data_IF_022459483898
#
_entry.id   IF_022459483898
#
_cell.length_a   1.000
_cell.length_b   1.000
_cell.length_c   1.000
_cell.angle_alpha   90.00
_cell.angle_beta   90.00
_cell.angle_gamma   90.00
#
_symmetry.space_group_name_H-M   'P 1'
#
loop_
_entity.id
_entity.type
_entity.pdbx_description
1 polymer ?
#
# COMPACT_ATOMS: atom_id res chain seq x y z
N UNK A 1 -18.13 55.98 -17.35
CA UNK A 1 -16.91 56.24 -16.78
C UNK A 1 -16.01 55.77 -17.75
N UNK A 2 -14.98 56.00 -17.70
CA UNK A 2 -13.96 56.09 -18.96
C UNK A 2 -12.62 54.60 -18.82
N UNK A 3 -12.38 54.09 -19.48
CA UNK A 3 -10.92 52.96 -19.56
C UNK A 3 -10.99 51.99 -19.05
N UNK A 4 -10.40 51.18 -19.30
CA UNK A 4 -9.17 50.75 -20.00
C UNK A 4 -9.67 49.25 -20.93
N UNK A 5 -8.75 48.82 -22.25
CA UNK A 5 -8.75 47.26 -22.57
C UNK A 5 -7.10 46.81 -22.41
N UNK A 6 -6.64 45.28 -22.53
CA UNK A 6 -6.16 44.89 -23.42
C UNK A 6 -5.70 43.44 -22.49
N UNK A 7 -6.02 42.21 -23.11
CA UNK A 7 -5.83 41.22 -23.99
C UNK A 7 -4.05 41.01 -24.29
N UNK A 8 -3.84 39.67 -24.36
CA UNK A 8 -2.25 39.20 -25.01
C UNK A 8 -2.14 38.06 -23.85
N UNK A 9 -1.69 36.68 -23.93
CA UNK A 9 -1.77 35.34 -25.11
C UNK A 9 -0.61 34.60 -24.66
N UNK A 10 -0.84 33.69 -25.50
CA UNK A 10 -0.14 32.11 -25.87
C UNK A 10 0.41 31.13 -24.68
N UNK A 11 0.17 29.61 -24.18
CA UNK A 11 0.22 29.14 -25.86
C UNK A 11 2.11 28.51 -25.53
N UNK A 12 1.92 27.09 -25.11
CA UNK A 12 2.28 26.40 -24.69
C UNK A 12 2.54 24.85 -25.71
N UNK A 13 2.55 24.93 -26.74
CA UNK A 13 2.90 23.30 -27.05
C UNK A 13 3.50 22.42 -26.45
N UNK A 14 2.71 20.88 -25.70
CA UNK A 14 3.92 19.98 -25.55
C UNK A 14 4.42 19.18 -26.60
N UNK A 15 5.23 18.80 -27.35
CA UNK A 15 4.97 18.06 -28.70
C UNK A 15 5.98 16.51 -27.93
N UNK A 16 5.26 15.34 -28.34
CA UNK A 16 5.79 14.27 -27.84
C UNK A 16 6.59 13.95 -28.92
N UNK A 17 7.79 14.03 -28.74
CA UNK A 17 8.94 13.13 -29.84
C UNK A 17 9.13 12.00 -29.55
N UNK A 18 8.36 10.64 -30.60
CA UNK A 18 8.31 9.50 -30.49
C UNK A 18 9.23 9.00 -30.97
N UNK A 19 10.67 8.60 -30.31
CA UNK A 19 12.02 7.84 -30.99
C UNK A 19 11.37 6.29 -31.76
N UNK A 20 11.16 6.38 -32.70
CA UNK A 20 11.41 5.00 -33.71
C UNK A 20 12.62 4.10 -33.31
N UNK A 21 12.37 3.29 -32.95
CA UNK A 21 13.24 2.35 -32.98
C UNK A 21 13.06 1.47 -34.30
N UNK A 22 13.94 1.93 -35.12
CA UNK A 22 14.20 1.33 -36.43
C UNK A 22 15.03 -0.17 -36.26
N UNK A 23 14.47 -1.70 -36.63
CA UNK A 23 15.25 -2.65 -37.51
C UNK A 23 16.62 -3.23 -36.99
N UNK A 24 16.81 -4.25 -36.81
CA UNK A 24 17.65 -5.06 -37.62
C UNK A 24 17.39 -6.43 -36.99
N UNK A 25 17.16 -7.30 -37.96
CA UNK A 25 17.08 -8.77 -38.22
C UNK A 25 18.37 -9.14 -38.52
N UNK A 26 18.61 -10.03 -37.11
CA UNK A 26 19.53 -11.52 -38.34
C UNK A 26 19.41 -12.57 -37.20
N UNK A 27 19.23 -13.92 -37.96
CA UNK A 27 19.00 -15.13 -37.75
C UNK A 27 20.02 -15.70 -37.46
N UNK A 28 20.05 -16.78 -36.77
CA UNK A 28 21.42 -17.80 -36.44
C UNK A 28 20.87 -19.04 -35.73
N UNK A 29 20.02 -19.86 -36.39
CA UNK A 29 20.35 -21.69 -35.88
C UNK A 29 21.04 -21.68 -35.00
N UNK A 30 20.75 -22.15 -33.56
CA UNK A 30 21.08 -22.65 -32.60
C UNK A 30 20.83 -24.74 -32.83
N UNK A 31 22.26 -25.13 -32.88
CA UNK A 31 22.47 -26.15 -33.22
C UNK A 31 22.51 -27.03 -31.97
N UNK A 32 21.44 -27.75 -31.74
CA UNK A 32 21.20 -28.74 -30.58
C UNK A 32 22.99 -29.58 -30.04
N UNK A 33 23.62 -29.50 -29.41
CA UNK A 33 24.21 -30.32 -28.34
C UNK A 33 24.33 -30.54 -27.29
N UNK A 34 23.85 -31.59 -26.67
CA UNK A 34 23.46 -31.93 -25.43
C UNK A 34 25.01 -32.21 -24.78
N UNK A 35 25.46 -31.97 -23.92
CA UNK A 35 26.65 -31.94 -22.89
C UNK A 35 26.32 -31.80 -21.64
N UNK A 36 25.87 -33.12 -20.63
CA UNK A 36 26.40 -32.93 -19.31
C UNK A 36 27.07 -32.43 -18.24
N UNK A 37 26.43 -31.41 -17.57
CA UNK A 37 27.59 -30.46 -17.09
C UNK A 37 26.77 -31.00 -15.49
N UNK A 38 27.44 -31.59 -14.75
CA UNK A 38 27.64 -31.65 -13.06
C UNK A 38 27.50 -30.35 -12.50
N UNK A 39 26.86 -29.28 -12.25
CA UNK A 39 27.00 -27.97 -11.71
C UNK A 39 27.03 -28.26 -10.47
N UNK A 40 27.61 -28.06 -9.53
CA UNK A 40 27.34 -27.92 -8.20
C UNK A 40 26.90 -26.50 -7.80
N UNK A 41 25.97 -26.42 -7.03
CA UNK A 41 25.03 -25.24 -6.99
C UNK A 41 25.96 -24.20 -6.25
N UNK A 42 26.42 -23.02 -6.80
CA UNK A 42 27.04 -22.18 -6.04
C UNK A 42 26.06 -21.76 -5.34
N UNK A 43 25.84 -21.09 -3.82
CA UNK A 43 24.51 -20.96 -2.96
C UNK A 43 24.43 -19.51 -3.34
N UNK A 44 23.00 -19.71 -3.83
CA UNK A 44 22.66 -18.15 -4.33
C UNK A 44 23.11 -16.46 -3.21
N UNK A 45 24.10 -16.43 -3.59
CA UNK A 45 24.18 -15.11 -2.83
C UNK A 45 23.07 -13.99 -2.97
N UNK A 46 21.99 -13.90 -2.24
CA UNK A 46 21.20 -12.49 -2.27
C UNK A 46 21.68 -11.72 -2.46
N UNK A 47 21.39 -10.76 -3.79
CA UNK A 47 21.71 -9.92 -4.40
C UNK A 47 21.34 -8.55 -3.24
N UNK A 48 23.21 -8.30 -3.30
CA UNK A 48 23.22 -6.75 -2.38
C UNK A 48 21.95 -5.80 -2.21
N UNK A 49 21.59 -5.74 -3.00
CA UNK A 49 20.40 -4.16 -3.12
C UNK A 49 18.64 -4.70 -2.91
N UNK A 50 18.20 -6.22 -2.87
CA UNK A 50 17.14 -6.32 -3.06
C UNK A 50 16.55 -5.53 -1.29
N UNK A 51 15.70 -4.90 -1.39
CA UNK A 51 15.03 -4.37 -0.26
C UNK A 51 14.44 -5.73 0.92
N UNK A 52 15.20 -5.06 2.06
CA UNK A 52 14.75 -5.47 3.24
C UNK A 52 13.04 -5.83 3.48
N UNK A 53 12.44 -7.00 3.23
CA UNK A 53 10.88 -7.05 3.87
C UNK A 53 10.70 -8.11 5.29
N UNK A 54 9.60 -7.51 5.28
CA UNK A 54 8.85 -8.00 6.78
C UNK A 54 7.67 -8.27 6.65
N UNK A 55 7.48 -9.30 8.13
CA UNK A 55 5.98 -9.77 8.51
C UNK A 55 5.47 -8.67 9.38
N UNK A 56 3.95 -7.98 8.64
CA UNK A 56 3.76 -7.45 9.86
C UNK A 56 2.02 -8.01 10.53
N UNK A 57 2.40 -7.74 11.79
CA UNK A 57 1.05 -8.80 12.82
C UNK A 57 0.25 -7.61 13.28
N UNK A 58 -0.82 -8.10 13.15
CA UNK A 58 -1.35 -7.42 14.23
C UNK A 58 -2.19 -8.51 15.07
N UNK A 59 -2.48 -7.68 16.01
CA UNK A 59 -3.14 -8.36 17.72
C UNK A 59 -4.00 -7.33 18.48
N UNK A 60 -5.34 -7.69 18.63
CA UNK A 60 -5.62 -8.43 18.09
C UNK A 60 -5.83 -8.83 16.28
N UNK A 61 -6.34 -9.44 15.43
CA UNK A 61 -6.10 -8.98 13.69
C UNK A 61 -7.82 -8.83 13.18
N UNK A 62 -8.97 -9.15 14.27
CA UNK A 62 -10.01 -9.04 13.79
C UNK A 62 -10.65 -8.10 15.40
N UNK A 63 -12.04 -7.22 14.69
CA UNK A 63 -12.41 -6.05 16.16
C UNK A 63 -13.80 -5.95 15.69
N UNK A 64 -14.53 -5.18 16.41
CA UNK A 64 -15.99 -4.96 16.31
C UNK A 64 -15.83 -3.47 16.52
N UNK A 65 -16.23 -2.52 15.89
CA UNK A 65 -16.29 -1.22 15.47
C UNK A 65 -17.76 -0.71 15.22
N UNK A 66 -17.95 -0.10 15.73
CA UNK A 66 -19.24 1.25 15.78
C UNK A 66 -20.45 1.22 17.06
N UNK A 67 -21.53 1.86 17.56
CA UNK A 67 -21.93 2.11 18.53
C UNK A 67 -22.74 0.75 19.15
N UNK A 68 -23.19 -0.18 17.75
CA UNK A 68 -23.99 -1.07 17.90
C UNK A 68 -23.23 -2.35 17.66
N UNK A 69 -22.10 -2.39 17.64
CA UNK A 69 -21.01 -3.29 16.68
C UNK A 69 -21.00 -4.18 15.62
N UNK A 70 -22.15 -2.94 14.94
CA UNK A 70 -22.20 -3.45 13.61
C UNK A 70 -21.12 -3.59 12.58
N UNK A 71 -20.09 -3.28 12.86
CA UNK A 71 -19.07 -3.54 11.49
C UNK A 71 -17.80 -4.70 12.14
N UNK A 72 -17.66 -5.90 11.72
CA UNK A 72 -16.67 -6.58 12.34
C UNK A 72 -15.30 -6.25 10.94
N UNK A 73 -14.54 -5.91 11.75
CA UNK A 73 -13.16 -5.38 10.77
C UNK A 73 -11.98 -6.45 11.25
N UNK A 74 -11.29 -6.35 10.49
CA UNK A 74 -10.19 -7.67 9.99
C UNK A 74 -8.95 -6.67 9.05
N UNK A 75 -7.68 -6.65 9.65
CA UNK A 75 -6.85 -6.51 9.21
C UNK A 75 -5.91 -8.08 9.40
N UNK A 76 -5.76 -7.68 7.80
CA UNK A 76 -4.63 -9.30 7.25
C UNK A 76 -3.48 -8.94 6.08
N UNK A 77 -3.44 -9.87 5.57
CA UNK A 77 -1.94 -9.67 4.34
C UNK A 77 -1.22 -9.07 4.47
N UNK A 78 -0.62 -8.38 5.71
CA UNK A 78 0.52 -7.08 6.31
C UNK A 78 1.70 -7.66 5.81
N UNK A 79 2.29 -6.80 5.09
CA UNK A 79 4.32 -6.75 4.91
C UNK A 79 4.63 -5.32 4.78
N UNK A 80 5.80 -5.08 5.26
CA UNK A 80 6.99 -3.74 5.26
C UNK A 80 7.90 -4.15 4.39
N UNK A 81 8.08 -3.32 3.70
CA UNK A 81 9.14 -3.02 2.67
C UNK A 81 10.08 -1.86 2.93
N UNK A 82 11.57 -2.23 3.50
CA UNK A 82 12.21 -0.88 3.76
C UNK A 82 12.50 0.13 2.43
N UNK A 83 12.33 1.13 2.43
CA UNK A 83 12.50 2.18 1.14
C UNK A 83 14.60 2.56 1.25
N UNK A 84 15.27 2.66 0.31
CA UNK A 84 16.38 3.17 0.02
C UNK A 84 16.42 4.01 -0.73
N UNK A 85 17.20 4.95 -1.09
CA UNK A 85 18.08 6.34 -1.83
C UNK A 85 18.65 5.57 -3.09
N UNK A 86 19.26 6.02 -4.08
CA UNK A 86 19.85 5.68 -5.09
C UNK A 86 21.53 5.56 -4.51
N UNK A 87 21.84 6.16 -3.15
CA UNK A 87 22.94 5.67 -2.75
C UNK A 87 23.07 4.60 -1.36
N UNK A 88 21.56 4.05 -1.22
CA UNK A 88 21.65 2.82 -0.78
C UNK A 88 20.96 2.97 0.94
N UNK A 89 21.16 4.66 1.14
CA UNK A 89 20.61 4.90 2.37
C UNK A 89 18.94 4.42 2.60
N UNK A 90 18.90 4.26 3.76
CA UNK A 90 17.52 3.95 4.19
C UNK A 90 16.33 5.54 4.26
N UNK A 91 15.59 5.43 3.40
CA UNK A 91 14.54 6.76 3.76
C UNK A 91 13.48 6.52 4.06
N UNK A 92 12.86 5.21 5.03
CA UNK A 92 11.77 5.00 5.47
C UNK A 92 11.40 2.83 5.12
N UNK A 93 10.24 2.86 5.93
CA UNK A 93 9.26 1.57 5.06
C UNK A 93 8.09 1.75 5.09
N UNK A 94 7.64 1.02 3.97
CA UNK A 94 6.40 1.50 3.49
C UNK A 94 5.42 0.15 4.20
N UNK A 95 4.36 -0.14 5.15
CA UNK A 95 3.94 -1.05 5.47
C UNK A 95 2.45 -1.09 4.37
N UNK A 96 2.30 -2.33 3.80
CA UNK A 96 0.95 -2.35 3.04
C UNK A 96 0.24 -3.28 3.86
N UNK A 97 -1.10 -3.32 3.46
CA UNK A 97 -1.94 -4.21 4.34
C UNK A 97 -3.51 -4.06 3.63
N UNK A 98 -4.07 -5.27 4.13
CA UNK A 98 -5.61 -5.34 3.62
C UNK A 98 -6.44 -5.19 4.69
N UNK A 99 -7.97 -5.05 4.92
CA UNK A 99 -8.73 -4.38 5.33
C UNK A 99 -9.78 -5.32 4.92
N UNK A 100 -10.69 -6.04 5.50
CA UNK A 100 -11.87 -6.70 5.38
C UNK A 100 -12.82 -6.42 6.35
N UNK A 101 -14.15 -5.94 5.92
CA UNK A 101 -14.93 -5.13 6.65
C UNK A 101 -16.20 -6.30 6.14
N UNK A 102 -16.65 -7.05 7.38
CA UNK A 102 -17.98 -7.28 7.44
C UNK A 102 -19.23 -6.47 8.20
N UNK A 103 -20.34 -6.23 7.18
CA UNK A 103 -21.68 -5.26 7.80
C UNK A 103 -22.60 -6.48 8.49
N UNK A 104 -22.70 -6.08 9.76
CA UNK A 104 -23.64 -7.07 10.52
C UNK A 104 -24.92 -6.65 10.77
N UNK A 105 -25.27 -5.51 10.05
CA UNK A 105 -26.77 -5.63 9.67
C UNK A 105 -27.74 -6.56 8.90
N UNK A 106 -28.63 -6.61 9.26
CA UNK A 106 -29.61 -7.68 8.69
C UNK A 106 -30.09 -6.79 6.98
N UNK A 107 -30.24 -8.01 6.30
CA UNK A 107 -30.51 -7.53 4.90
C UNK A 107 -32.26 -6.83 4.94
N UNK A 108 -31.93 -5.45 3.98
CA UNK A 108 -32.69 -4.72 4.07
C UNK A 108 -32.77 -3.45 4.77
N UNK A 109 -31.28 -3.77 5.81
CA UNK A 109 -30.83 -2.54 6.63
C UNK A 109 -30.08 -1.59 6.11
N UNK A 110 -29.00 -0.91 6.89
CA UNK A 110 -28.55 0.08 6.41
C UNK A 110 -26.69 -0.71 5.64
N UNK A 111 -26.41 -0.11 5.01
CA UNK A 111 -25.03 0.41 4.31
C UNK A 111 -24.15 0.29 5.39
N UNK A 112 -22.93 0.36 5.63
CA UNK A 112 -21.87 0.98 6.25
C UNK A 112 -20.60 1.92 5.11
N UNK A 113 -20.55 2.78 5.24
CA UNK A 113 -19.41 3.60 4.70
C UNK A 113 -18.40 3.28 5.69
N UNK A 114 -17.14 2.72 4.78
CA UNK A 114 -15.80 2.61 6.30
C UNK A 114 -14.31 3.51 5.50
N UNK A 115 -14.12 3.96 6.04
CA UNK A 115 -12.83 4.60 5.89
C UNK A 115 -11.82 4.59 6.49
N UNK A 116 -10.92 3.58 5.74
CA UNK A 116 -9.45 3.19 6.73
C UNK A 116 -8.83 4.62 6.56
N UNK A 117 -8.77 5.64 5.87
CA UNK A 117 -8.42 7.11 5.95
C UNK A 117 -8.27 7.65 7.31
N UNK A 118 -9.25 7.58 7.97
CA UNK A 118 -9.12 8.13 9.36
C UNK A 118 -8.62 7.21 10.10
N UNK A 119 -7.80 6.20 10.00
CA UNK A 119 -7.01 5.62 10.93
C UNK A 119 -5.60 6.19 11.23
N UNK A 120 -5.00 5.66 12.14
CA UNK A 120 -3.78 6.32 12.88
C UNK A 120 -3.31 5.23 13.51
N UNK A 121 -1.76 5.11 12.93
CA UNK A 121 -0.59 4.59 12.97
C UNK A 121 0.13 4.82 13.93
N UNK A 122 0.09 4.42 15.79
CA UNK A 122 1.19 4.80 16.68
C UNK A 122 2.44 4.50 16.32
N UNK A 123 3.23 5.16 16.33
CA UNK A 123 5.02 4.38 16.08
C UNK A 123 5.32 4.56 17.71
N UNK A 124 6.61 3.78 17.57
CA UNK A 124 7.19 3.62 18.70
C UNK A 124 7.71 5.08 19.36
N UNK A 125 8.03 6.14 18.84
CA UNK A 125 8.61 7.38 19.07
C UNK A 125 6.95 8.34 19.69
N UNK A 126 6.70 7.72 19.48
CA UNK A 126 4.65 8.46 20.38
C UNK A 126 4.05 9.34 18.68
N UNK A 127 4.85 9.39 18.06
CA UNK A 127 3.70 10.17 16.62
C UNK A 127 3.10 9.11 16.21
N UNK A 128 2.19 9.94 15.53
CA UNK A 128 1.22 9.08 14.71
C UNK A 128 0.87 9.86 13.15
N UNK A 129 0.76 8.49 12.42
CA UNK A 129 1.06 9.03 11.12
C UNK A 129 -0.42 8.14 10.30
N UNK A 130 -0.88 9.48 9.55
CA UNK A 130 -2.04 8.78 8.87
C UNK A 130 -1.62 7.70 7.29
N UNK A 131 -2.68 7.09 6.34
CA UNK A 131 -2.02 6.40 5.03
C UNK A 131 -1.66 7.49 4.05
N UNK A 132 -0.19 6.60 3.40
CA UNK A 132 -0.36 6.84 1.93
C UNK A 132 -0.49 7.21 1.10
N UNK A 133 -1.76 5.92 0.88
CA UNK A 133 -2.77 5.47 -0.03
C UNK A 133 -3.75 4.44 0.80
N UNK A 134 -4.94 4.56 0.28
CA UNK A 134 -6.13 3.61 0.99
C UNK A 134 -7.46 3.66 -0.35
N UNK A 135 -8.16 2.83 0.12
CA UNK A 135 -9.49 2.65 -0.48
C UNK A 135 -10.37 2.55 0.50
N UNK A 136 -12.03 3.33 0.27
CA UNK A 136 -13.15 3.39 1.28
C UNK A 136 -13.97 2.43 0.39
N UNK A 137 -14.62 1.87 1.47
CA UNK A 137 -15.92 1.06 1.20
C UNK A 137 -17.61 1.27 1.39
N UNK A 138 -17.87 0.90 0.30
CA UNK A 138 -19.61 0.77 0.58
C UNK A 138 -19.83 -0.60 1.03
N UNK A 139 -20.30 -1.17 2.38
CA UNK A 139 -20.06 -2.57 2.75
C UNK A 139 -22.25 -2.79 2.54
N UNK A 140 -22.62 -3.06 1.99
CA UNK A 140 -24.36 -3.39 1.97
C UNK A 140 -24.59 -4.74 3.14
N UNK A 141 -25.85 -4.55 3.56
CA UNK A 141 -26.23 -5.49 4.51
C UNK A 141 -25.73 -6.93 4.48
N UNK A 142 -25.36 -7.74 5.85
CA UNK A 142 -25.11 -8.93 5.36
C UNK A 142 -23.97 -8.96 4.47
N UNK A 143 -22.98 -8.16 4.20
CA UNK A 143 -21.71 -8.87 3.10
C UNK A 143 -20.80 -8.28 3.88
N UNK A 144 -19.71 -8.54 3.24
CA UNK A 144 -18.38 -8.48 3.58
C UNK A 144 -17.35 -7.93 1.99
N UNK A 145 -16.37 -6.97 2.27
CA UNK A 145 -15.97 -6.25 1.38
C UNK A 145 -14.81 -5.90 1.71
N UNK A 146 -13.28 -5.51 1.60
CA UNK A 146 -12.20 -5.84 1.13
C UNK A 146 -11.37 -4.09 0.00
N UNK A 147 -10.78 -3.92 1.34
CA UNK A 147 -9.88 -2.37 1.03
C UNK A 147 -8.04 -3.08 0.93
N UNK A 148 -7.71 -3.56 -0.25
CA UNK A 148 -6.38 -3.44 -1.04
C UNK A 148 -5.51 -2.23 -0.91
N UNK A 149 -4.18 -2.68 -0.97
CA UNK A 149 -3.40 -1.40 -1.05
C UNK A 149 -3.25 -0.61 -0.26
N UNK A 150 -4.00 -1.06 0.99
CA UNK A 150 -3.45 0.28 1.99
C UNK A 150 -1.77 0.67 2.45
N UNK A 151 -1.34 1.71 2.73
CA UNK A 151 -0.31 2.00 2.47
C UNK A 151 0.04 2.98 3.56
N UNK A 152 0.85 2.43 4.33
CA UNK A 152 1.80 3.51 5.31
C UNK A 152 2.80 4.20 5.33
N UNK A 153 3.56 4.83 5.21
CA UNK A 153 4.94 5.34 5.11
C UNK A 153 5.92 5.76 6.22
N UNK A 154 6.14 4.72 7.31
CA UNK A 154 7.08 4.99 8.37
C UNK A 154 8.51 6.02 7.79
N UNK A 155 8.63 7.25 8.62
CA UNK A 155 10.02 7.67 8.49
C UNK A 155 11.22 6.62 8.87
N UNK A 156 12.32 6.63 8.86
CA UNK A 156 13.73 6.23 8.88
C UNK A 156 13.78 6.17 10.53
N UNK A 157 14.08 4.85 11.08
CA UNK A 157 14.38 4.61 12.21
C UNK A 157 13.20 4.55 12.69
N UNK A 158 11.90 4.31 12.31
CA UNK A 158 10.87 4.54 13.41
C UNK A 158 10.06 2.83 13.11
N UNK A 159 9.36 2.59 13.97
CA UNK A 159 8.76 1.05 14.14
C UNK A 159 7.51 1.19 14.40
N UNK A 160 5.76 0.39 13.95
CA UNK A 160 5.31 0.67 13.92
C UNK A 160 4.46 0.06 16.24
N UNK A 161 3.75 0.76 16.37
CA UNK A 161 3.78 -0.20 17.75
C UNK A 161 1.73 -0.45 17.77
N UNK A 162 1.06 0.31 17.30
CA UNK A 162 -0.10 -0.03 17.61
C UNK A 162 -1.02 1.13 16.49
N UNK A 163 -2.60 0.40 15.44
CA UNK A 163 -3.30 1.02 15.19
C UNK A 163 -4.51 1.14 15.68
N UNK A 164 -4.63 2.87 15.22
CA UNK A 164 -5.75 3.20 15.88
C UNK A 164 -7.25 3.35 14.59
N UNK A 165 -8.01 2.38 15.16
CA UNK A 165 -9.45 2.30 13.89
C UNK A 165 -10.42 2.93 14.41
N UNK A 166 -11.10 3.64 13.41
CA UNK A 166 -12.30 4.35 13.46
C UNK A 166 -13.38 4.03 12.78
N UNK A 167 -14.50 4.03 13.43
CA UNK A 167 -15.78 3.96 13.01
C UNK A 167 -16.67 4.79 13.63
N UNK A 168 -18.08 5.55 13.23
CA UNK A 168 -18.95 5.56 13.90
C UNK A 168 -18.61 6.17 15.58
N UNK A 169 -17.70 7.25 15.32
CA UNK A 169 -17.14 7.61 16.63
C UNK A 169 -16.90 6.95 17.63
N UNK A 170 -16.62 5.33 17.34
CA UNK A 170 -15.97 4.46 18.07
C UNK A 170 -14.35 4.58 17.96
N UNK A 171 -13.27 4.17 19.02
CA UNK A 171 -12.31 4.13 18.30
C UNK A 171 -11.68 2.25 19.14
N UNK A 172 -11.23 1.61 18.09
CA UNK A 172 -10.27 0.18 18.58
C UNK A 172 -8.81 0.51 18.44
N UNK A 173 -8.19 -0.09 19.40
CA UNK A 173 -6.81 0.02 18.91
C UNK A 173 -6.30 -1.53 19.22
N UNK A 174 -5.45 -1.80 18.25
CA UNK A 174 -5.18 -3.38 18.06
C UNK A 174 -3.67 -2.77 18.02
N UNK A 175 -2.77 -3.55 18.15
CA UNK A 175 -1.17 -3.90 18.43
C UNK A 175 -0.71 -4.20 17.25
N UNK A 176 0.70 -3.60 16.74
CA UNK A 176 1.42 -3.88 15.73
C UNK A 176 2.72 -4.15 15.61
N UNK A 177 3.07 -5.37 15.41
CA UNK A 177 4.17 -5.75 15.42
C UNK A 177 4.87 -6.10 14.09
N UNK A 178 6.29 -5.75 13.60
CA UNK A 178 7.49 -6.19 12.65
C UNK A 178 7.88 -7.14 13.30
N UNK A 179 8.32 -8.23 12.17
CA UNK A 179 8.80 -9.02 12.44
C UNK A 179 9.99 -9.03 11.08
#
# INVERSE_FOLDING_TARGET
MKRIILVFSVGLMVAFAACKGKNKTENAEQQTTTAEQTQSSPAAATPANEPKTYEVVFSPDSVYLGKEKQALVRVKNAKAVELSDADGKITGTEITYEVEVTNKNQVGGHGIFFNPGDFRLLLDNGNSITHDNYNSLNVDAESTKSSTDNKFRLPAGTRPKSLNLFYDETRVTVGVEMK
#
